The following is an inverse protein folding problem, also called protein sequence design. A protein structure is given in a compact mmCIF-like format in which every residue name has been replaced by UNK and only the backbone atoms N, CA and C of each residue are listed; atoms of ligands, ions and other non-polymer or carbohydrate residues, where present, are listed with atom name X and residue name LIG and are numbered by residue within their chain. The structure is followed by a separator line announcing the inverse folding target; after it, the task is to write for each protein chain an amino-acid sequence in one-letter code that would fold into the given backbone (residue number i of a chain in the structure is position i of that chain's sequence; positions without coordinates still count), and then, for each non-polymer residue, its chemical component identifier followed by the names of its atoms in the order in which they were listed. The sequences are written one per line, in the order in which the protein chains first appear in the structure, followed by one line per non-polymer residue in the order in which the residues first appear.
data_IF_305326866749
#
_entry.id   IF_305326866749
#
_cell.length_a   1.000
_cell.length_b   1.000
_cell.length_c   1.000
_cell.angle_alpha   90.00
_cell.angle_beta   90.00
_cell.angle_gamma   90.00
#
_symmetry.space_group_name_H-M   'P 1'
#
loop_
_entity.id
_entity.type
_entity.pdbx_description
1 polymer ?
#
# COMPACT_ATOMS: atom_id res chain seq x y z
N UNK A 1 -20.59 21.46 12.79
CA UNK A 1 -19.37 21.38 13.55
C UNK A 1 -18.47 21.62 12.50
N UNK A 2 -17.28 22.46 12.35
CA UNK A 2 -15.89 22.62 12.14
C UNK A 2 -15.23 21.05 12.27
N UNK A 3 -14.89 20.46 11.40
CA UNK A 3 -14.18 19.37 12.10
C UNK A 3 -12.75 19.70 11.96
N UNK A 4 -12.68 20.21 12.88
CA UNK A 4 -11.48 20.91 13.51
C UNK A 4 -10.18 19.80 13.69
N UNK A 5 -10.36 18.46 14.06
CA UNK A 5 -9.19 17.66 14.03
C UNK A 5 -9.68 16.15 13.59
N UNK A 6 -8.56 15.77 13.07
CA UNK A 6 -8.48 14.50 12.76
C UNK A 6 -9.19 12.96 13.78
N UNK A 7 -10.20 12.49 13.37
CA UNK A 7 -10.56 11.51 14.31
C UNK A 7 -11.14 10.31 13.21
N UNK A 8 -11.38 9.30 13.84
CA UNK A 8 -12.39 8.32 13.12
C UNK A 8 -12.81 8.30 12.37
N UNK A 9 -13.00 7.64 11.05
CA UNK A 9 -14.28 8.15 10.11
C UNK A 9 -14.15 9.20 9.85
N UNK A 10 -12.93 10.04 9.79
CA UNK A 10 -12.58 11.30 8.84
C UNK A 10 -11.89 10.80 8.01
N UNK A 11 -12.12 11.86 6.34
CA UNK A 11 -11.06 11.24 5.07
C UNK A 11 -10.37 12.52 5.56
N UNK A 12 -8.83 12.53 5.40
CA UNK A 12 -8.13 12.98 5.56
C UNK A 12 -7.14 13.51 4.14
N UNK A 13 -6.45 14.30 3.83
CA UNK A 13 -5.70 14.58 2.87
C UNK A 13 -4.24 15.39 3.31
N UNK A 14 -3.12 14.62 2.76
CA UNK A 14 -2.00 14.89 3.09
C UNK A 14 -0.68 15.16 2.10
N UNK A 15 -0.33 15.94 2.07
CA UNK A 15 1.05 15.76 1.23
C UNK A 15 2.15 15.65 2.09
N UNK A 16 2.94 15.01 1.90
CA UNK A 16 4.26 14.56 2.65
C UNK A 16 5.48 14.50 2.01
N UNK A 17 6.62 14.48 2.21
CA UNK A 17 8.09 13.61 1.68
C UNK A 17 8.48 12.69 2.33
N UNK A 18 8.80 11.53 2.25
CA UNK A 18 9.21 10.15 3.05
C UNK A 18 10.69 10.00 2.46
N UNK A 19 11.26 10.33 3.44
CA UNK A 19 13.28 10.26 3.79
C UNK A 19 13.13 8.57 4.19
N UNK A 20 14.31 8.17 4.26
CA UNK A 20 14.79 6.49 4.45
C UNK A 20 16.66 6.79 4.42
N UNK A 21 16.93 6.65 5.18
CA UNK A 21 18.60 7.14 5.32
C UNK A 21 18.85 8.43 4.26
N UNK A 22 18.14 9.36 4.74
CA UNK A 22 18.17 10.64 4.65
C UNK A 22 18.04 10.97 2.58
N UNK A 23 17.47 9.76 2.45
CA UNK A 23 17.11 9.97 0.80
C UNK A 23 15.89 10.27 0.55
N UNK A 24 14.89 10.83 -0.08
CA UNK A 24 13.88 10.90 -1.11
C UNK A 24 13.82 9.57 -1.49
N UNK A 25 12.19 8.84 -0.95
CA UNK A 25 12.01 7.73 -1.14
C UNK A 25 10.83 7.65 -2.24
N UNK A 26 9.44 9.03 -1.61
CA UNK A 26 8.21 9.30 -1.92
C UNK A 26 7.60 10.05 -1.34
N UNK A 27 7.03 10.69 -1.68
CA UNK A 27 6.16 12.15 -1.82
C UNK A 27 4.80 11.95 -2.24
N UNK A 28 3.80 12.69 -1.20
CA UNK A 28 2.49 13.08 -2.29
C UNK A 28 2.59 14.67 -2.23
N UNK A 29 2.43 15.25 -3.19
CA UNK A 29 2.21 17.04 -3.15
C UNK A 29 0.70 17.56 -3.47
N UNK A 30 0.19 19.14 -3.06
CA UNK A 30 -0.48 19.56 -3.09
C UNK A 30 -1.16 19.46 -4.60
N UNK A 31 -0.85 19.16 -5.66
CA UNK A 31 -1.69 18.93 -6.65
C UNK A 31 -1.85 16.89 -6.61
N UNK A 32 -1.45 16.35 -5.97
CA UNK A 32 -1.85 14.88 -5.90
C UNK A 32 -1.43 14.48 -4.10
N UNK A 33 -2.60 14.82 -3.78
CA UNK A 33 -2.66 14.75 -2.03
C UNK A 33 -2.86 13.08 -1.89
N UNK A 34 -2.25 12.36 -0.80
CA UNK A 34 -2.52 11.15 -0.40
C UNK A 34 -4.14 11.38 0.26
N UNK A 35 -4.93 10.80 0.18
CA UNK A 35 -6.47 10.70 0.82
C UNK A 35 -6.75 9.48 1.26
N UNK A 36 -6.92 9.48 2.72
CA UNK A 36 -7.18 7.96 3.47
C UNK A 36 -8.21 8.50 4.79
N UNK A 37 -8.81 7.07 4.57
CA UNK A 37 -10.27 7.09 5.91
C UNK A 37 -9.14 7.02 7.19
N UNK A 38 -9.16 7.63 8.28
CA UNK A 38 -8.48 7.75 9.35
C UNK A 38 -9.21 6.14 10.47
N UNK A 39 -9.00 5.85 10.74
CA UNK A 39 -8.98 4.26 11.68
C UNK A 39 -9.26 3.20 10.80
N UNK A 40 -9.06 3.23 9.51
CA UNK A 40 -9.32 1.89 9.03
C UNK A 40 -8.00 1.62 8.57
N UNK A 41 -7.24 1.42 9.03
CA UNK A 41 -5.76 1.36 8.64
C UNK A 41 -5.08 1.45 6.95
N UNK A 42 -5.71 2.45 6.56
CA UNK A 42 -5.42 2.72 4.93
C UNK A 42 -3.68 3.14 4.79
N UNK A 43 -3.40 3.75 5.92
CA UNK A 43 -1.68 4.00 5.89
C UNK A 43 -1.54 3.60 7.22
N UNK A 44 0.19 3.50 7.13
CA UNK A 44 1.17 2.77 8.34
C UNK A 44 0.63 3.21 9.53
N UNK A 45 0.47 2.26 10.81
CA UNK A 45 0.05 2.64 12.13
C UNK A 45 0.24 3.81 12.34
N UNK A 46 2.41 3.61 12.64
CA UNK A 46 2.85 5.17 12.95
C UNK A 46 2.83 6.46 12.56
N UNK A 47 2.47 6.09 11.50
CA UNK A 47 1.99 8.30 10.95
C UNK A 47 0.92 7.70 11.29
N UNK A 48 -0.41 6.91 11.27
CA UNK A 48 -1.49 7.19 11.82
C UNK A 48 -1.98 7.30 13.09
N UNK A 49 -1.28 6.90 14.25
CA UNK A 49 -1.67 7.85 15.23
C UNK A 49 -0.89 8.89 15.61
N UNK A 50 0.01 9.38 14.49
CA UNK A 50 1.06 11.02 15.17
C UNK A 50 -0.40 11.87 14.59
N UNK A 51 -0.75 11.45 13.70
CA UNK A 51 -1.67 11.82 12.54
C UNK A 51 -2.87 12.44 13.37
N UNK A 52 -3.68 11.48 14.68
CA UNK A 52 -4.45 11.54 15.30
C UNK A 52 -4.85 12.97 15.94
N UNK A 53 -5.60 13.57 16.29
CA UNK A 53 -6.10 14.95 17.13
C UNK A 53 -5.36 16.31 16.33
N UNK A 54 -4.96 16.15 15.44
CA UNK A 54 -4.18 17.21 14.24
C UNK A 54 -4.98 17.62 13.55
N UNK A 55 -4.60 19.11 12.85
CA UNK A 55 -5.74 20.28 12.51
C UNK A 55 -4.93 20.37 11.01
N UNK A 56 -6.27 20.52 10.13
CA UNK A 56 -5.83 21.20 8.95
C UNK A 56 -4.96 22.28 8.15
N UNK A 57 -3.74 22.52 7.86
CA UNK A 57 -2.72 23.67 8.23
C UNK A 57 -1.53 22.71 8.87
N UNK A 58 -2.00 21.92 9.50
CA UNK A 58 -0.54 21.42 10.78
C UNK A 58 0.17 20.89 10.20
N UNK A 59 1.54 20.57 10.35
CA UNK A 59 2.42 20.19 9.83
C UNK A 59 3.68 19.85 11.16
N UNK A 60 3.61 18.73 10.48
CA UNK A 60 4.49 17.73 11.49
C UNK A 60 5.89 16.88 10.89
N UNK A 61 6.60 16.45 11.55
CA UNK A 61 8.04 15.69 11.35
C UNK A 61 7.66 14.52 12.16
N UNK A 62 7.20 12.99 11.49
CA UNK A 62 6.71 11.57 12.08
C UNK A 62 8.47 11.26 11.75
N UNK A 63 8.70 10.40 12.68
CA UNK A 63 9.42 9.19 12.76
C UNK A 63 8.78 7.65 13.27
N UNK A 64 8.77 7.05 12.46
CA UNK A 64 7.86 5.57 12.09
C UNK A 64 9.06 4.40 12.06
N UNK A 65 9.21 3.36 13.27
CA UNK A 65 10.00 2.49 13.28
C UNK A 65 9.33 1.40 12.78
N UNK A 66 10.24 0.61 12.20
CA UNK A 66 9.85 -0.68 11.25
C UNK A 66 8.36 -0.99 11.60
N UNK A 67 8.54 -2.10 12.95
CA UNK A 67 7.14 -2.58 13.53
C UNK A 67 6.09 -1.82 13.41
N UNK A 68 6.16 -0.80 13.30
CA UNK A 68 4.89 0.74 13.26
C UNK A 68 5.16 0.93 11.73
N UNK A 69 5.84 0.35 10.52
CA UNK A 69 5.85 1.51 9.57
C UNK A 69 5.59 -0.23 8.51
N UNK A 70 6.82 -0.81 7.48
CA UNK A 70 6.48 -2.01 6.92
C UNK A 70 6.79 -2.97 7.38
N UNK A 71 7.25 -3.14 8.80
CA UNK A 71 7.95 -4.01 9.54
C UNK A 71 9.08 -4.40 9.49
N UNK A 72 9.28 -5.40 10.58
CA UNK A 72 10.68 -6.05 10.73
C UNK A 72 11.74 -6.09 9.72
N UNK A 73 12.72 -6.32 9.03
CA UNK A 73 13.49 -6.86 8.02
C UNK A 73 14.03 -8.80 8.45
N UNK A 74 13.09 -9.97 7.97
CA UNK A 74 13.41 -11.01 8.18
C UNK A 74 14.65 -11.46 7.67
N UNK A 75 15.46 -12.29 8.09
CA UNK A 75 16.33 -12.76 7.07
C UNK A 75 15.96 -14.16 6.76
N UNK A 76 15.16 -14.29 7.21
CA UNK A 76 14.78 -15.92 6.48
C UNK A 76 13.61 -15.81 5.44
N UNK A 77 12.93 -14.76 5.39
CA UNK A 77 12.67 -13.66 3.84
C UNK A 77 13.33 -13.96 2.85
N UNK A 78 14.95 -14.60 3.16
CA UNK A 78 15.64 -13.63 1.80
C UNK A 78 16.20 -15.62 1.38
N UNK A 79 16.14 -15.75 0.12
CA UNK A 79 16.36 -17.12 -0.41
C UNK A 79 17.42 -17.11 -1.77
N UNK A 80 18.27 -18.08 -1.66
CA UNK A 80 19.40 -18.03 -2.61
C UNK A 80 18.69 -19.57 -3.66
N UNK A 81 17.72 -18.79 -5.11
CA UNK A 81 17.71 -20.19 -5.92
C UNK A 81 18.52 -20.17 -7.55
N UNK A 82 18.57 -21.27 -7.64
CA UNK A 82 19.36 -21.82 -9.31
C UNK A 82 19.20 -20.66 -10.49
N UNK A 83 19.82 -20.29 -10.97
CA UNK A 83 19.34 -19.06 -12.06
C UNK A 83 18.28 -20.26 -13.19
N UNK A 84 18.47 -21.17 -13.29
CA UNK A 84 17.77 -21.78 -13.89
C UNK A 84 16.34 -22.25 -13.92
N UNK A 85 16.14 -22.22 -12.19
CA UNK A 85 14.22 -22.20 -11.77
C UNK A 85 13.94 -20.57 -12.05
N UNK A 86 14.77 -19.45 -12.23
CA UNK A 86 13.69 -18.23 -12.94
C UNK A 86 13.20 -18.08 -14.00
N UNK A 87 12.27 -17.25 -14.29
CA UNK A 87 12.29 -17.35 -15.86
C UNK A 87 13.17 -16.66 -16.70
N UNK A 88 13.37 -17.20 -18.00
CA UNK A 88 14.28 -16.59 -18.94
C UNK A 88 14.17 -14.53 -19.02
N UNK A 89 13.06 -14.38 -18.77
CA UNK A 89 12.22 -13.33 -19.22
C UNK A 89 12.68 -12.33 -18.44
N UNK A 90 14.10 -11.16 -18.51
CA UNK A 90 14.49 -10.15 -18.28
C UNK A 90 15.94 -10.07 -17.53
N UNK A 91 16.32 -8.77 -17.27
CA UNK A 91 17.56 -8.63 -17.03
C UNK A 91 17.75 -8.65 -15.19
N UNK A 92 18.66 -10.00 -14.74
CA UNK A 92 18.63 -9.87 -13.60
C UNK A 92 19.22 -9.16 -12.83
N UNK A 93 19.58 -7.93 -12.31
CA UNK A 93 20.15 -7.47 -11.56
C UNK A 93 19.48 -7.11 -10.49
N UNK A 94 21.06 -6.97 -9.25
CA UNK A 94 20.67 -6.46 -7.84
C UNK A 94 19.86 -5.12 -8.09
N UNK A 95 18.51 -4.94 -6.71
CA UNK A 95 18.13 -4.31 -7.20
C UNK A 95 16.37 -4.48 -7.97
N UNK A 96 16.18 -5.32 -9.12
CA UNK A 96 15.12 -5.51 -10.11
C UNK A 96 14.41 -6.07 -8.86
N UNK A 97 12.96 -5.68 -9.27
CA UNK A 97 11.93 -6.70 -8.67
C UNK A 97 11.75 -7.67 -9.83
N UNK A 98 11.00 -8.67 -9.40
CA UNK A 98 10.57 -9.67 -9.67
C UNK A 98 9.86 -10.82 -9.08
N UNK A 99 8.70 -10.64 -10.20
CA UNK A 99 7.49 -11.59 -9.92
C UNK A 99 7.78 -13.03 -10.32
N UNK A 100 7.39 -13.58 -9.26
CA UNK A 100 7.55 -15.30 -9.31
C UNK A 100 6.42 -16.40 -8.99
N UNK A 101 6.05 -17.08 -9.57
CA UNK A 101 4.35 -18.06 -9.58
C UNK A 101 4.72 -19.23 -9.04
N UNK A 102 4.49 -19.76 -8.18
CA UNK A 102 4.39 -20.67 -7.76
C UNK A 102 3.32 -21.96 -7.95
N UNK A 103 3.70 -23.09 -7.38
CA UNK A 103 2.85 -24.52 -8.18
C UNK A 103 1.78 -24.48 -7.56
N UNK A 104 1.23 -23.68 -7.00
CA UNK A 104 -0.34 -23.40 -6.79
C UNK A 104 -0.95 -21.68 -7.45
N UNK A 105 -0.22 -21.48 -8.27
CA UNK A 105 -0.29 -19.91 -8.98
C UNK A 105 -0.59 -19.06 -8.27
N UNK A 106 -0.11 -18.97 -6.98
CA UNK A 106 0.44 -17.87 -5.88
C UNK A 106 1.26 -16.70 -6.82
N UNK A 107 1.36 -15.74 -6.85
CA UNK A 107 2.65 -14.46 -7.13
C UNK A 107 2.82 -13.71 -6.45
N UNK A 108 4.42 -13.63 -5.80
CA UNK A 108 5.18 -13.45 -5.22
C UNK A 108 6.04 -12.17 -5.69
N UNK A 109 5.98 -11.02 -4.70
CA UNK A 109 7.18 -10.33 -5.57
C UNK A 109 8.66 -10.53 -4.59
N UNK A 110 9.74 -10.59 -5.37
CA UNK A 110 10.89 -10.35 -4.85
C UNK A 110 11.84 -9.32 -5.26
N UNK A 111 12.90 -8.88 -4.67
CA UNK A 111 14.03 -7.93 -5.06
C UNK A 111 15.13 -8.90 -4.89
N UNK A 112 15.58 -8.80 -6.07
CA UNK A 112 16.80 -9.86 -6.75
C UNK A 112 17.90 -8.43 -5.75
N UNK A 113 19.30 -9.53 -4.56
CA UNK A 113 19.50 -8.90 -4.14
C UNK A 113 21.79 -8.92 -4.50
N UNK A 114 21.61 -10.25 -5.40
CA UNK A 114 22.87 -10.69 -5.84
C UNK A 114 22.56 -11.58 -6.99
N UNK A 115 23.65 -11.67 -7.96
CA UNK A 115 23.08 -12.81 -9.00
C UNK A 115 24.62 -12.91 -9.21
N UNK A 116 24.48 -14.15 -9.10
CA UNK A 116 25.95 -14.78 -9.94
C UNK A 116 25.77 -15.71 -11.13
N UNK A 117 26.89 -16.65 -11.46
CA UNK A 117 26.90 -16.95 -12.89
C UNK A 117 25.85 -18.24 -12.72
N UNK A 118 25.37 -19.19 -11.12
CA UNK A 118 24.86 -20.16 -10.99
C UNK A 118 23.79 -19.74 -10.17
N UNK A 119 23.26 -18.83 -9.33
CA UNK A 119 22.47 -18.70 -8.81
C UNK A 119 21.98 -17.29 -8.27
N UNK A 120 20.82 -16.92 -8.17
CA UNK A 120 20.13 -15.11 -7.79
C UNK A 120 19.68 -15.24 -6.32
N UNK A 121 20.29 -14.70 -5.47
CA UNK A 121 19.47 -14.16 -4.53
C UNK A 121 18.32 -13.20 -4.37
N UNK A 122 17.50 -13.93 -4.09
CA UNK A 122 15.89 -12.92 -3.58
C UNK A 122 15.62 -12.72 -2.41
N UNK A 123 14.83 -11.18 -1.97
CA UNK A 123 14.50 -11.09 -0.79
C UNK A 123 13.17 -10.81 -0.98
N UNK A 124 12.02 -11.49 -0.31
CA UNK A 124 10.84 -11.31 -0.75
C UNK A 124 10.27 -10.69 0.60
N UNK A 125 11.23 -9.86 1.34
CA UNK A 125 10.84 -8.98 2.51
C UNK A 125 10.24 -7.69 2.01
N UNK A 126 8.87 -6.51 2.34
CA UNK A 126 8.73 -5.11 1.90
C UNK A 126 9.93 -4.53 1.62
N UNK A 127 9.62 -4.04 0.37
CA UNK A 127 10.91 -3.03 0.10
C UNK A 127 11.21 -1.92 1.11
N UNK A 128 11.04 -1.66 2.38
CA UNK A 128 11.09 -1.07 3.15
C UNK A 128 10.62 -1.66 4.76
N UNK A 129 10.98 -2.80 4.60
CA UNK A 129 10.61 -3.46 5.91
C UNK A 129 12.25 -3.34 6.23
N UNK A 130 12.47 -3.16 8.05
CA UNK A 130 13.71 -2.75 8.92
C UNK A 130 13.86 -1.88 8.66
N UNK A 131 13.52 -0.60 7.81
CA UNK A 131 13.65 0.48 7.61
C UNK A 131 12.86 1.53 8.49
N UNK A 132 13.90 2.63 9.30
CA UNK A 132 12.78 3.98 10.30
C UNK A 132 12.98 4.90 8.99
N UNK A 133 11.49 5.27 8.75
CA UNK A 133 10.62 6.35 8.10
C UNK A 133 10.79 7.32 8.40
N UNK A 134 10.80 8.89 7.95
CA UNK A 134 11.21 9.87 8.30
C UNK A 134 10.08 10.83 7.31
N UNK A 135 8.89 11.01 8.00
CA UNK A 135 7.78 11.86 7.13
C UNK A 135 8.48 13.37 7.63
N UNK A 136 7.98 14.13 6.47
CA UNK A 136 7.61 15.58 6.80
C UNK A 136 6.28 15.56 6.38
N UNK A 137 5.05 15.97 7.15
CA UNK A 137 3.99 15.82 6.62
C UNK A 137 3.11 16.96 6.91
N UNK A 138 2.12 17.56 5.88
CA UNK A 138 1.22 18.38 5.96
C UNK A 138 0.01 17.80 5.98
N UNK A 139 -1.13 18.56 7.31
CA UNK A 139 -2.11 18.14 6.96
C UNK A 139 -2.99 18.96 6.12
N UNK A 140 -3.26 19.15 5.13
CA UNK A 140 -4.32 19.78 3.95
C UNK A 140 -5.67 20.08 4.06
N UNK A 141 -6.27 18.77 3.94
CA UNK A 141 -7.79 19.19 4.33
C UNK A 141 -8.46 17.80 5.51
N UNK A 142 -9.18 18.01 5.80
CA UNK A 142 -10.48 16.93 6.36
C UNK A 142 -11.83 17.35 6.08
N UNK A 143 -12.51 16.03 5.85
CA UNK A 143 -13.90 16.02 5.78
C UNK A 143 -14.55 14.71 6.03
N UNK A 144 -15.94 14.55 6.45
CA UNK A 144 -16.47 13.64 6.44
C UNK A 144 -16.67 12.81 5.39
N UNK A 145 -16.14 10.97 5.72
CA UNK A 145 -16.45 10.12 5.25
C UNK A 145 -17.45 10.35 4.40
N UNK A 146 -18.04 9.69 3.21
CA UNK A 146 -19.26 9.40 2.89
C UNK A 146 -20.09 8.30 3.46
N UNK A 147 -21.39 7.00 3.27
CA UNK A 147 -21.49 6.16 4.12
C UNK A 147 -21.11 4.80 3.11
N UNK A 148 -20.54 5.43 1.75
CA UNK A 148 -19.73 4.19 0.81
C UNK A 148 -18.37 4.22 1.63
N UNK A 149 -17.88 5.05 1.74
CA UNK A 149 -16.16 5.10 2.13
C UNK A 149 -16.21 4.44 3.50
N UNK A 150 -17.30 4.59 4.57
CA UNK A 150 -17.05 3.97 5.85
C UNK A 150 -17.62 2.75 5.72
N UNK A 151 -18.47 2.18 4.56
CA UNK A 151 -18.64 0.67 4.93
C UNK A 151 -17.91 -0.41 4.18
N UNK A 152 -16.38 0.51 3.05
CA UNK A 152 -15.75 -0.22 2.45
C UNK A 152 -14.58 0.04 3.24
N UNK A 153 -14.10 0.70 4.24
CA UNK A 153 -13.25 1.03 4.95
C UNK A 153 -12.20 1.70 4.11
N UNK A 154 -11.99 2.66 2.90
CA UNK A 154 -11.11 3.56 2.20
C UNK A 154 -12.11 4.13 1.37
N UNK A 155 -11.17 5.44 0.97
CA UNK A 155 -11.81 6.54 0.51
C UNK A 155 -11.94 6.20 -1.56
N UNK A 156 -13.26 6.41 -1.81
CA UNK A 156 -13.12 6.97 -2.91
C UNK A 156 -12.31 8.05 -3.71
N UNK A 157 -11.39 7.75 -4.75
CA UNK A 157 -10.68 8.57 -5.06
C UNK A 157 -12.04 9.14 -6.36
N UNK A 158 -11.72 10.34 -6.69
CA UNK A 158 -12.58 10.88 -7.80
C UNK A 158 -12.45 10.35 -9.40
N UNK A 159 -11.63 9.41 -9.59
CA UNK A 159 -11.42 8.57 -10.93
C UNK A 159 -12.14 7.07 -10.96
N UNK A 160 -12.64 6.55 -10.17
CA UNK A 160 -13.82 5.50 -9.79
C UNK A 160 -15.27 5.75 -9.98
N UNK A 161 -15.74 6.55 -10.78
CA UNK A 161 -16.68 6.60 -10.92
C UNK A 161 -16.39 5.66 -12.31
N UNK A 162 -17.83 4.69 -12.42
CA UNK A 162 -17.83 4.33 -13.48
C UNK A 162 -17.60 2.76 -13.99
N UNK A 163 -17.47 1.83 -12.95
CA UNK A 163 -17.71 0.38 -13.18
C UNK A 163 -18.97 0.01 -12.01
N UNK A 164 -19.99 0.39 -12.84
CA UNK A 164 -21.55 -0.39 -12.22
C UNK A 164 -21.31 -1.96 -12.70
N UNK A 165 -20.91 -2.51 -11.64
CA UNK A 165 -21.63 -4.24 -11.50
C UNK A 165 -22.90 -4.06 -12.56
N UNK A 166 -23.18 -3.85 -13.47
CA UNK A 166 -24.05 -5.16 -14.13
C UNK A 166 -23.89 -6.72 -14.54
N UNK A 167 -23.89 -6.70 -13.08
CA UNK A 167 -24.18 -8.15 -12.78
C UNK A 167 -25.51 -8.47 -12.83
N UNK A 168 -26.33 -8.31 -14.29
CA UNK A 168 -27.64 -8.91 -14.37
C UNK A 168 -27.75 -10.18 -14.24
N UNK A 169 -27.81 -10.82 -13.15
CA UNK A 169 -28.38 -12.24 -12.61
C UNK A 169 -29.80 -12.76 -13.86
N UNK A 170 -29.42 -13.45 -14.82
CA UNK A 170 -30.32 -13.85 -15.87
C UNK A 170 -29.93 -15.17 -15.54
N UNK A 171 -30.63 -15.98 -14.76
CA UNK A 171 -31.04 -17.32 -14.64
C UNK A 171 -32.39 -17.52 -14.68
N UNK A 172 -32.65 -17.68 -16.14
CA UNK A 172 -34.13 -18.41 -16.24
C UNK A 172 -34.04 -19.49 -16.12
N UNK A 173 -34.18 -20.21 -14.90
CA UNK A 173 -34.78 -21.64 -15.31
C UNK A 173 -36.29 -21.76 -16.06
N UNK A 174 -35.70 -22.78 -17.22
CA UNK A 174 -36.71 -23.02 -18.17
C UNK A 174 -37.00 -24.46 -17.41
N UNK A 175 -38.14 -24.43 -16.45
CA UNK A 175 -38.60 -25.51 -16.35
C UNK A 175 -39.49 -26.33 -17.73
N UNK A 176 -38.50 -27.51 -17.77
CA UNK A 176 -39.31 -28.46 -19.06
C UNK A 176 -39.94 -29.37 -18.20
N UNK A 177 -41.27 -29.85 -17.50
CA UNK A 177 -41.79 -30.65 -17.33
C UNK A 177 -42.03 -31.51 -18.80
N UNK A 178 -42.25 -32.81 -18.98
CA UNK A 178 -42.45 -33.63 -19.87
C UNK A 178 -42.43 -34.57 -20.03
N UNK A 179 -43.40 -35.71 -19.04
CA UNK A 179 -43.78 -36.97 -19.92
C UNK A 179 -42.49 -38.34 -19.35
#
# INVERSE_FOLDING_TARGET
MALDTIADGLVVSLAYVLKVDGEEVDRAERDDLLDYLHGHENIIPGLESALTGKRAGDRLQVTVSPENGYGEYDEDEVEELDRSELPESGTLEPGTLVELEDEDGFVYLATVTEVTSDTVTLDFNPPLAGKTLHYDVEVVAIREATPEELDHGHVHGADFDDYEDDYEDDYDYEDEDEE
#
